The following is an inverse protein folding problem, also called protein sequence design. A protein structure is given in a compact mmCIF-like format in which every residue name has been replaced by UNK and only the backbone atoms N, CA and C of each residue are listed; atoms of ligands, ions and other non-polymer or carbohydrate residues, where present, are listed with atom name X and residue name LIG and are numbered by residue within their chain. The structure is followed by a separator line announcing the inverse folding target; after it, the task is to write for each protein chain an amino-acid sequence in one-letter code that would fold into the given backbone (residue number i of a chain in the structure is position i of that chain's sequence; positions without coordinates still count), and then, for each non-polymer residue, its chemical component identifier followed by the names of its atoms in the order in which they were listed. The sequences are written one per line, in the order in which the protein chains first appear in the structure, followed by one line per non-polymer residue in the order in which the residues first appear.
data_IF_247685535045
#
_entry.id   IF_247685535045
#
_cell.length_a   1.000
_cell.length_b   1.000
_cell.length_c   1.000
_cell.angle_alpha   90.00
_cell.angle_beta   90.00
_cell.angle_gamma   90.00
#
_symmetry.space_group_name_H-M   'P 1'
#
loop_
_entity.id
_entity.type
_entity.pdbx_description
1 polymer ?
#
# COMPACT_ATOMS: atom_id res chain seq x y z
N UNK A 1 41.05 43.05 -42.20
CA UNK A 1 41.65 43.39 -40.96
C UNK A 1 40.66 44.20 -40.36
N UNK A 2 40.06 44.08 -39.15
CA UNK A 2 39.82 43.92 -38.03
C UNK A 2 38.46 43.88 -37.53
N UNK A 3 37.06 43.34 -37.93
CA UNK A 3 36.23 43.88 -37.05
C UNK A 3 36.05 42.66 -36.12
N UNK A 4 37.17 41.52 -35.43
CA UNK A 4 36.89 40.74 -34.37
C UNK A 4 37.02 40.95 -33.11
N UNK A 5 37.81 42.38 -32.81
CA UNK A 5 37.94 42.55 -31.72
C UNK A 5 37.23 43.28 -30.67
N UNK A 6 36.21 44.23 -30.65
CA UNK A 6 35.44 44.82 -29.95
C UNK A 6 33.96 44.00 -29.56
N UNK A 7 34.26 43.17 -29.52
CA UNK A 7 32.89 41.85 -28.33
C UNK A 7 33.23 41.02 -27.14
N UNK A 8 34.52 41.21 -26.75
CA UNK A 8 35.13 40.77 -25.47
C UNK A 8 35.31 41.37 -24.57
N UNK A 9 33.90 42.11 -23.94
CA UNK A 9 34.68 43.15 -22.81
C UNK A 9 33.19 44.24 -22.20
N UNK A 10 31.87 43.27 -22.16
CA UNK A 10 31.08 43.82 -21.33
C UNK A 10 30.09 42.40 -20.85
N UNK A 11 29.87 41.77 -20.41
CA UNK A 11 29.71 40.63 -19.55
C UNK A 11 30.24 39.71 -18.50
N UNK A 12 30.70 41.00 -17.23
CA UNK A 12 30.86 40.56 -15.92
C UNK A 12 30.16 41.88 -15.24
N UNK A 13 29.28 41.20 -14.54
CA UNK A 13 28.58 41.30 -13.44
C UNK A 13 27.07 41.11 -13.76
N UNK A 14 26.64 40.10 -12.89
CA UNK A 14 25.83 40.26 -11.90
C UNK A 14 24.99 38.26 -11.88
N UNK A 15 25.99 38.00 -11.75
CA UNK A 15 25.43 36.64 -10.75
C UNK A 15 25.48 37.01 -9.33
N UNK A 16 23.84 37.53 -9.24
CA UNK A 16 23.69 37.30 -7.75
C UNK A 16 23.51 35.73 -7.41
N UNK A 17 24.14 34.79 -6.40
CA UNK A 17 23.86 33.32 -6.57
C UNK A 17 22.78 33.82 -5.33
N UNK A 18 21.48 34.15 -6.15
CA UNK A 18 20.24 33.41 -5.38
C UNK A 18 20.40 32.01 -5.19
N UNK A 19 20.21 31.27 -4.15
CA UNK A 19 20.73 30.22 -3.54
C UNK A 19 19.76 29.87 -2.69
N UNK A 20 18.19 30.25 -3.21
CA UNK A 20 17.42 29.85 -1.99
C UNK A 20 16.62 29.39 -3.16
N UNK A 21 17.36 28.19 -3.33
CA UNK A 21 15.85 26.45 -3.50
C UNK A 21 15.58 26.64 -2.62
N UNK A 22 14.00 26.67 -2.36
CA UNK A 22 13.54 26.48 -1.10
C UNK A 22 12.85 25.00 -1.68
N UNK A 23 13.49 24.01 -0.82
CA UNK A 23 13.56 22.65 -0.77
C UNK A 23 11.78 22.62 -1.30
N UNK A 24 11.29 21.66 -1.76
CA UNK A 24 9.51 21.89 -1.95
C UNK A 24 9.49 21.00 -0.45
N UNK A 25 8.19 21.93 0.03
CA UNK A 25 7.61 21.43 1.13
C UNK A 25 7.20 19.95 1.17
N UNK A 26 7.88 18.85 1.82
CA UNK A 26 7.28 17.61 1.05
C UNK A 26 6.41 17.12 2.63
N UNK A 27 5.59 16.32 2.01
CA UNK A 27 4.23 15.81 2.47
C UNK A 27 5.18 14.94 3.90
N UNK A 28 4.62 15.03 5.28
CA UNK A 28 4.99 14.52 6.52
C UNK A 28 4.45 12.92 6.01
N UNK A 29 4.92 11.88 6.23
CA UNK A 29 4.17 10.46 6.10
C UNK A 29 4.70 9.53 7.37
N UNK A 30 3.41 9.48 7.93
CA UNK A 30 4.07 8.27 8.59
C UNK A 30 3.52 7.27 8.76
N UNK A 31 4.77 6.23 8.67
CA UNK A 31 4.24 4.66 8.66
C UNK A 31 4.65 3.86 9.95
N UNK A 32 3.12 2.75 10.41
CA UNK A 32 3.18 2.06 10.82
C UNK A 32 3.54 0.83 10.74
N UNK A 33 4.37 -0.15 11.28
CA UNK A 33 5.01 -1.34 10.88
C UNK A 33 5.76 -1.19 10.03
N UNK A 34 7.15 -0.06 10.15
CA UNK A 34 7.83 0.08 9.17
C UNK A 34 8.96 -0.43 8.95
N UNK A 35 9.30 -1.26 9.64
CA UNK A 35 10.11 -3.03 9.98
C UNK A 35 9.69 -3.71 9.04
N UNK A 36 8.32 -3.97 8.85
CA UNK A 36 7.53 -4.39 8.08
C UNK A 36 7.54 -4.71 6.73
N UNK A 37 7.84 -6.56 6.12
CA UNK A 37 7.85 -6.69 4.89
C UNK A 37 7.35 -5.51 3.58
N UNK A 38 6.15 -5.23 4.06
CA UNK A 38 5.44 -4.45 2.56
C UNK A 38 5.63 -2.98 2.80
N UNK A 39 6.24 -2.25 4.41
CA UNK A 39 6.80 -0.94 4.01
C UNK A 39 8.18 -0.85 3.48
N UNK A 40 8.99 -2.43 3.89
CA UNK A 40 10.55 -2.24 3.40
C UNK A 40 10.78 -2.17 1.82
N UNK A 41 9.71 -2.52 1.56
CA UNK A 41 9.50 -2.25 -0.01
C UNK A 41 9.56 -0.96 -0.71
N UNK A 42 8.66 0.11 0.19
CA UNK A 42 8.72 1.47 -0.25
C UNK A 42 9.41 2.16 0.27
N UNK A 43 10.27 1.94 1.58
CA UNK A 43 11.00 2.67 1.81
C UNK A 43 11.79 3.09 0.98
N UNK A 44 12.78 2.78 0.15
CA UNK A 44 13.75 3.69 -0.61
C UNK A 44 13.15 4.78 -1.42
N UNK A 45 11.87 4.73 -2.03
CA UNK A 45 11.40 5.33 -2.82
C UNK A 45 10.56 6.77 -2.27
N UNK A 46 10.44 6.08 -0.86
CA UNK A 46 9.10 7.24 0.38
C UNK A 46 9.91 7.84 0.50
N UNK A 47 11.37 7.39 1.20
CA UNK A 47 12.29 8.56 1.50
C UNK A 47 12.97 9.46 0.47
N UNK A 48 12.65 9.41 -0.61
CA UNK A 48 13.61 10.53 -1.86
C UNK A 48 12.23 11.12 -1.62
N UNK A 49 11.05 11.06 -1.38
CA UNK A 49 9.63 11.90 -1.72
C UNK A 49 9.07 12.43 -0.64
N UNK A 50 9.32 12.07 0.46
CA UNK A 50 8.90 12.02 1.56
C UNK A 50 9.32 12.40 3.03
N UNK A 51 9.11 13.47 4.10
CA UNK A 51 9.75 13.32 5.34
C UNK A 51 8.86 12.20 6.51
N UNK A 52 9.74 11.63 6.47
CA UNK A 52 8.69 10.26 7.16
C UNK A 52 9.09 10.16 8.82
N UNK A 53 8.07 9.64 9.38
CA UNK A 53 8.05 9.23 10.66
C UNK A 53 7.81 8.14 10.40
N UNK A 54 8.86 6.82 10.98
CA UNK A 54 8.52 5.46 10.68
C UNK A 54 8.57 4.65 12.07
N UNK A 55 7.23 3.88 12.44
CA UNK A 55 7.15 3.17 14.07
C UNK A 55 6.77 2.03 13.57
N UNK A 56 7.34 0.90 14.49
CA UNK A 56 7.46 -0.07 14.72
C UNK A 56 7.73 -0.58 16.08
N UNK A 57 6.94 -1.82 16.53
CA UNK A 57 7.60 -2.49 17.52
C UNK A 57 9.36 -3.19 17.82
N UNK A 58 9.85 -2.93 16.11
CA UNK A 58 11.12 -3.47 16.53
C UNK A 58 12.06 -2.81 15.55
N UNK A 59 13.26 -2.55 15.86
CA UNK A 59 14.07 -1.41 14.91
C UNK A 59 14.77 -2.17 13.78
N UNK A 60 14.92 -3.38 13.64
CA UNK A 60 15.05 -4.34 12.45
C UNK A 60 14.17 -4.73 11.57
N UNK A 61 14.89 -4.84 10.25
CA UNK A 61 13.83 -5.30 9.08
C UNK A 61 14.25 -6.92 9.29
N UNK A 62 13.39 -8.17 7.98
CA UNK A 62 13.14 -9.50 8.71
C UNK A 62 14.58 -10.04 8.02
N UNK A 63 15.34 -9.07 7.31
CA UNK A 63 16.58 -9.93 6.92
C UNK A 63 17.79 -8.94 8.23
N UNK A 64 17.12 -8.85 9.75
CA UNK A 64 17.99 -8.67 10.57
C UNK A 64 18.97 -6.96 10.36
N UNK A 65 18.36 -6.20 9.38
CA UNK A 65 19.34 -4.62 9.16
C UNK A 65 18.40 -3.64 9.92
N UNK A 66 19.17 -3.31 10.68
CA UNK A 66 18.72 -1.48 11.47
C UNK A 66 17.80 -0.49 10.54
N UNK A 67 16.63 -0.03 10.79
CA UNK A 67 15.81 0.79 10.12
C UNK A 67 16.33 2.05 10.08
N UNK A 68 17.14 2.67 9.76
CA UNK A 68 17.35 3.95 10.10
C UNK A 68 15.99 4.88 10.57
N UNK A 69 15.91 5.68 11.35
CA UNK A 69 15.43 6.46 11.91
C UNK A 69 13.75 6.33 12.13
N UNK A 70 13.95 4.90 12.69
CA UNK A 70 12.84 3.95 13.13
C UNK A 70 12.49 4.29 14.93
N UNK A 71 11.15 4.85 15.27
CA UNK A 71 10.99 4.79 16.69
C UNK A 71 10.36 3.72 17.42
N UNK A 72 10.65 3.25 18.37
CA UNK A 72 9.62 2.09 18.70
C UNK A 72 8.35 1.96 19.60
N UNK A 73 7.86 1.89 19.13
CA UNK A 73 5.87 2.32 19.29
C UNK A 73 5.41 1.16 19.11
N UNK A 74 4.60 0.95 20.03
CA UNK A 74 3.36 -0.52 20.20
C UNK A 74 2.04 0.49 19.63
N UNK A 75 1.48 0.57 18.56
CA UNK A 75 0.32 1.16 18.16
C UNK A 75 -1.06 -0.05 18.98
N UNK A 76 -1.05 -0.93 19.28
CA UNK A 76 -1.40 -1.75 19.85
C UNK A 76 -2.20 -0.96 21.17
N UNK A 77 -1.41 -0.59 21.98
CA UNK A 77 -1.44 -0.17 23.15
C UNK A 77 -2.62 1.01 23.28
N UNK A 78 -3.52 0.89 24.25
CA UNK A 78 -5.25 1.37 24.07
C UNK A 78 -4.79 2.62 24.81
N UNK A 79 -3.51 2.95 25.27
CA UNK A 79 -2.71 4.40 25.94
C UNK A 79 -2.53 4.83 24.57
N UNK A 80 -2.74 5.73 23.95
CA UNK A 80 -2.85 6.59 22.54
C UNK A 80 -1.53 7.90 22.83
N UNK A 81 -1.96 8.24 24.15
CA UNK A 81 -1.28 9.32 24.70
C UNK A 81 0.51 9.29 24.29
N UNK A 82 0.74 8.03 24.39
CA UNK A 82 1.94 7.44 24.55
C UNK A 82 2.84 7.68 22.98
N UNK A 83 1.81 7.70 22.04
CA UNK A 83 2.39 7.86 20.54
C UNK A 83 1.83 8.86 19.62
N UNK A 84 0.85 9.61 20.39
CA UNK A 84 -0.20 10.58 19.86
C UNK A 84 0.63 11.69 18.71
N UNK A 85 1.57 12.25 19.38
CA UNK A 85 2.60 13.00 19.42
C UNK A 85 3.72 12.94 17.87
N UNK A 86 3.67 12.15 17.57
CA UNK A 86 4.55 10.97 16.26
C UNK A 86 3.30 11.83 15.04
N UNK A 87 2.09 11.72 15.53
CA UNK A 87 0.74 11.88 14.47
C UNK A 87 1.14 13.57 14.29
N UNK A 88 1.02 14.36 14.87
CA UNK A 88 1.23 16.22 15.09
C UNK A 88 2.10 16.00 13.85
N UNK A 89 0.63 17.32 12.93
CA UNK A 89 1.25 17.47 11.57
C UNK A 89 1.76 16.58 10.45
N UNK A 90 1.00 15.12 10.76
CA UNK A 90 1.45 14.62 9.52
C UNK A 90 0.03 14.46 8.83
N UNK A 91 0.33 14.62 7.37
CA UNK A 91 -0.12 14.66 6.42
C UNK A 91 -1.13 13.49 5.75
N UNK A 92 -0.06 12.26 5.95
CA UNK A 92 -0.66 11.04 6.09
C UNK A 92 -0.08 9.78 6.47
N UNK A 93 -0.88 8.83 6.88
CA UNK A 93 -0.35 7.75 7.69
C UNK A 93 -0.97 6.96 6.83
N UNK A 94 0.42 5.79 6.49
CA UNK A 94 0.40 4.64 6.12
C UNK A 94 0.45 3.66 7.22
N UNK A 95 -1.08 2.60 7.36
CA UNK A 95 -0.76 1.90 8.32
C UNK A 95 -0.08 0.16 7.75
N UNK A 96 0.53 0.00 7.83
CA UNK A 96 1.44 -1.58 7.33
C UNK A 96 1.33 -2.40 8.95
N UNK A 97 1.28 -2.23 10.08
CA UNK A 97 1.40 -2.93 11.38
C UNK A 97 0.02 -3.90 11.41
N UNK A 98 1.47 -5.02 11.42
CA UNK A 98 0.41 -6.10 11.69
C UNK A 98 0.98 -7.30 12.65
N UNK A 99 0.08 -8.02 13.62
CA UNK A 99 0.55 -9.05 14.48
C UNK A 99 0.31 -10.51 13.94
N UNK A 100 0.92 -11.34 13.04
CA UNK A 100 0.37 -12.77 12.95
C UNK A 100 -0.06 -13.83 13.97
N UNK A 101 -0.99 -14.32 13.75
CA UNK A 101 -1.15 -15.35 14.58
C UNK A 101 -2.53 -16.44 14.71
N UNK A 102 -3.03 -16.69 15.52
CA UNK A 102 -4.66 -16.71 15.57
C UNK A 102 -5.65 -16.02 15.81
N UNK A 103 -7.01 -15.70 16.64
CA UNK A 103 -7.88 -15.73 16.70
C UNK A 103 -7.23 -14.08 17.57
N UNK A 104 -7.10 -14.38 18.70
CA UNK A 104 -6.77 -13.59 19.27
C UNK A 104 -5.88 -12.18 19.39
N UNK A 105 -4.73 -12.16 18.18
CA UNK A 105 -4.50 -11.58 17.20
C UNK A 105 -4.85 -10.68 16.30
N UNK A 106 -5.89 -11.57 15.62
CA UNK A 106 -6.44 -10.70 15.14
C UNK A 106 -7.42 -9.62 15.33
N UNK A 107 -7.56 -10.27 16.70
CA UNK A 107 -8.75 -8.50 17.57
C UNK A 107 -7.66 -7.53 17.79
N UNK A 108 -6.49 -7.70 18.27
CA UNK A 108 -5.61 -7.00 18.48
C UNK A 108 -4.93 -6.38 17.12
N UNK A 109 -5.01 -6.73 15.75
CA UNK A 109 -4.96 -6.30 14.73
C UNK A 109 -6.05 -5.23 14.70
N UNK A 110 -6.93 -5.68 14.88
CA UNK A 110 -8.54 -4.42 14.78
C UNK A 110 -8.20 -3.19 15.78
N UNK A 111 -7.95 -3.77 16.91
CA UNK A 111 -7.33 -2.94 18.07
C UNK A 111 -6.32 -1.88 17.47
N UNK A 112 -5.82 -2.52 16.70
CA UNK A 112 -4.24 -1.38 16.51
C UNK A 112 -4.86 -0.41 15.67
N UNK A 113 -5.44 -1.05 14.33
CA UNK A 113 -6.45 0.25 13.31
C UNK A 113 -7.54 1.32 13.69
N UNK A 114 -8.30 0.74 14.75
CA UNK A 114 -9.03 1.64 15.43
C UNK A 114 -8.09 2.50 16.29
N UNK A 115 -6.97 2.12 17.07
CA UNK A 115 -6.20 3.32 17.42
C UNK A 115 -5.71 4.18 16.50
N UNK A 116 -4.74 3.53 15.29
CA UNK A 116 -4.19 4.63 14.34
C UNK A 116 -5.82 5.48 13.56
N UNK A 117 -6.73 5.02 13.36
CA UNK A 117 -7.95 5.80 12.84
C UNK A 117 -8.30 6.99 14.01
N UNK A 118 -8.37 6.21 15.32
CA UNK A 118 -8.99 7.42 16.06
C UNK A 118 -7.99 8.47 16.74
N UNK A 119 -5.99 8.08 16.50
CA UNK A 119 -5.40 9.11 16.51
C UNK A 119 -5.32 9.72 15.40
N UNK A 120 -5.56 9.77 14.05
CA UNK A 120 -5.75 10.07 12.76
C UNK A 120 -6.72 11.89 13.05
N UNK A 121 -7.66 10.67 13.55
CA UNK A 121 -8.89 12.02 13.37
C UNK A 121 -8.73 12.72 15.07
N UNK A 122 -7.63 12.25 16.02
CA UNK A 122 -7.41 13.76 17.05
C UNK A 122 -6.98 14.47 16.90
N UNK A 123 -5.52 14.20 15.82
CA UNK A 123 -4.43 14.82 15.38
C UNK A 123 -4.73 15.74 13.79
N UNK A 124 -5.73 15.26 13.39
CA UNK A 124 -6.34 16.08 11.81
C UNK A 124 -5.38 15.60 10.73
N UNK A 125 -4.85 14.46 10.86
CA UNK A 125 -4.64 13.27 9.52
C UNK A 125 -5.68 13.25 8.72
N UNK A 126 -5.14 14.02 7.73
CA UNK A 126 -6.11 14.72 6.09
C UNK A 126 -6.18 12.60 5.81
N UNK A 127 -5.44 11.89 5.98
CA UNK A 127 -5.86 10.94 4.89
C UNK A 127 -5.01 9.48 5.90
N UNK A 128 -5.63 8.32 5.73
CA UNK A 128 -4.76 6.68 6.17
C UNK A 128 -4.94 6.21 4.88
N UNK A 129 -3.92 5.28 4.44
CA UNK A 129 -4.03 4.45 3.81
C UNK A 129 -3.49 3.09 4.31
N UNK A 130 -3.49 2.23 4.14
CA UNK A 130 -4.13 1.13 5.26
C UNK A 130 -4.03 -0.38 4.32
N UNK A 131 -2.81 -1.25 4.81
CA UNK A 131 -3.06 -2.48 4.22
C UNK A 131 -3.57 -3.68 4.47
N UNK A 132 -4.91 -3.61 3.88
CA UNK A 132 -5.47 -4.53 3.64
C UNK A 132 -5.01 -6.08 3.27
N UNK A 133 -6.01 -6.73 2.71
CA UNK A 133 -5.65 -8.13 2.09
C UNK A 133 -6.60 -8.43 0.54
N UNK A 134 -6.64 -8.92 -0.11
CA UNK A 134 -7.20 -9.97 -1.11
C UNK A 134 -8.18 -11.04 -0.39
N UNK A 135 -7.24 -11.25 1.10
CA UNK A 135 -7.81 -12.23 2.00
C UNK A 135 -9.21 -11.44 2.44
N UNK A 136 -9.37 -10.56 2.30
CA UNK A 136 -11.03 -9.72 3.09
C UNK A 136 -11.94 -10.62 2.15
N UNK A 137 -11.73 -11.18 1.07
CA UNK A 137 -12.50 -11.55 -0.37
C UNK A 137 -12.15 -12.92 -0.57
N UNK A 138 -11.46 -13.38 -0.19
CA UNK A 138 -11.26 -14.89 -0.42
C UNK A 138 -11.86 -15.97 -0.84
N UNK A 139 -13.33 -15.98 -0.02
CA UNK A 139 -14.11 -16.65 -0.20
C UNK A 139 -14.55 -16.93 -1.78
N UNK A 140 -13.98 -15.58 -2.25
CA UNK A 140 -15.02 -15.38 -4.10
C UNK A 140 -13.88 -16.57 -4.91
N UNK A 141 -12.77 -16.60 -4.69
CA UNK A 141 -11.92 -17.54 -5.39
C UNK A 141 -12.83 -18.90 -5.90
N UNK A 142 -13.55 -19.31 -4.89
CA UNK A 142 -13.74 -20.98 -5.66
C UNK A 142 -14.93 -20.64 -6.19
N UNK A 143 -15.73 -19.23 -6.41
CA UNK A 143 -16.39 -18.92 -7.29
C UNK A 143 -15.85 -18.77 -8.71
N UNK A 144 -14.80 -18.28 -8.81
CA UNK A 144 -13.65 -17.76 -9.77
C UNK A 144 -13.40 -18.97 -10.85
N UNK A 145 -12.88 -20.45 -9.42
CA UNK A 145 -12.37 -21.54 -9.85
C UNK A 145 -13.90 -22.21 -10.63
N UNK A 146 -14.74 -22.49 -9.94
CA UNK A 146 -16.19 -22.97 -10.05
C UNK A 146 -16.42 -22.44 -11.73
N UNK A 147 -16.40 -21.46 -12.28
CA UNK A 147 -16.57 -21.02 -13.67
C UNK A 147 -17.87 -19.94 -13.54
N UNK A 148 -18.28 -19.58 -12.05
CA UNK A 148 -19.60 -18.89 -11.59
C UNK A 148 -19.48 -17.85 -11.94
N UNK A 149 -17.95 -16.89 -11.45
CA UNK A 149 -18.01 -15.98 -11.50
C UNK A 149 -16.82 -15.65 -12.53
N UNK A 150 -16.50 -13.98 -13.49
CA UNK A 150 -15.05 -13.86 -13.57
C UNK A 150 -14.33 -13.00 -13.38
N UNK A 151 -14.63 -12.09 -12.07
CA UNK A 151 -13.84 -10.83 -11.46
C UNK A 151 -14.64 -10.91 -10.14
N UNK A 152 -14.05 -10.25 -9.54
CA UNK A 152 -13.73 -9.92 -8.00
C UNK A 152 -13.38 -8.33 -8.01
N UNK A 153 -14.91 -7.76 -7.27
CA UNK A 153 -14.36 -6.07 -7.71
C UNK A 153 -14.54 -5.76 -6.37
N UNK A 154 -14.18 -4.36 -5.98
CA UNK A 154 -13.90 -4.29 -4.14
C UNK A 154 -15.14 -3.49 -3.70
N UNK A 155 -16.62 -3.55 -4.62
CA UNK A 155 -17.68 -2.86 -3.73
C UNK A 155 -18.25 -4.31 -3.83
N UNK A 156 -18.24 -5.32 -4.16
CA UNK A 156 -18.16 -6.59 -3.79
C UNK A 156 -18.14 -6.61 -1.91
N UNK A 157 -19.40 -7.23 -1.45
CA UNK A 157 -19.74 -7.67 -0.08
C UNK A 157 -18.22 -8.23 0.23
N UNK A 158 -17.40 -8.05 1.35
CA UNK A 158 -15.78 -8.40 1.68
C UNK A 158 -16.69 -9.82 2.30
N UNK A 159 -16.35 -11.40 1.99
CA UNK A 159 -16.62 -12.35 2.42
C UNK A 159 -15.81 -13.02 2.83
N UNK A 160 -15.07 -13.74 3.91
CA UNK A 160 -13.89 -14.44 4.05
C UNK A 160 -14.02 -15.67 4.69
N UNK A 161 -12.89 -17.02 4.49
CA UNK A 161 -13.51 -18.29 5.73
C UNK A 161 -12.66 -18.55 6.62
N UNK A 162 -11.79 -17.37 6.77
CA UNK A 162 -11.02 -17.42 7.95
C UNK A 162 -10.64 -16.35 8.68
N UNK A 163 -10.19 -16.60 9.68
CA UNK A 163 -9.98 -15.19 10.92
C UNK A 163 -8.84 -13.59 10.46
N UNK A 164 -8.09 -14.31 9.57
CA UNK A 164 -7.21 -13.03 8.92
C UNK A 164 -7.96 -12.20 7.99
N UNK A 165 -8.71 -12.59 6.93
CA UNK A 165 -9.53 -12.28 6.09
C UNK A 165 -11.10 -11.46 6.82
N UNK A 166 -11.28 -12.02 8.10
CA UNK A 166 -12.27 -11.61 8.50
C UNK A 166 -12.03 -10.17 9.21
N UNK A 167 -10.48 -10.09 9.99
CA UNK A 167 -10.18 -9.18 10.52
C UNK A 167 -9.60 -7.74 9.62
N UNK A 168 -9.36 -7.97 8.09
CA UNK A 168 -9.33 -7.35 7.36
C UNK A 168 -10.67 -6.47 7.16
N UNK A 169 -11.39 -7.36 6.47
CA UNK A 169 -12.94 -7.07 6.06
C UNK A 169 -13.37 -5.76 7.48
N UNK A 170 -13.12 -6.25 9.03
CA UNK A 170 -13.46 -5.51 10.04
C UNK A 170 -12.72 -4.25 10.31
N UNK A 171 -11.57 -4.38 9.07
CA UNK A 171 -10.33 -2.64 9.24
C UNK A 171 -11.03 -2.15 8.20
N UNK A 172 -11.35 -2.75 7.37
CA UNK A 172 -12.46 -2.14 6.03
C UNK A 172 -13.50 -1.71 6.43
N UNK A 173 -14.44 -1.81 7.54
CA UNK A 173 -15.52 -1.51 7.82
C UNK A 173 -15.32 -0.46 8.91
N UNK A 174 -14.48 -0.55 9.93
CA UNK A 174 -13.80 0.58 10.32
C UNK A 174 -13.53 1.20 10.37
N UNK A 175 -12.57 1.72 9.19
CA UNK A 175 -12.08 2.82 7.96
C UNK A 175 -13.37 3.74 7.86
N UNK A 176 -14.45 3.09 6.94
CA UNK A 176 -15.66 3.73 6.69
C UNK A 176 -16.23 4.30 7.67
N UNK A 177 -16.44 4.06 8.87
CA UNK A 177 -16.94 4.61 10.01
C UNK A 177 -15.99 6.11 10.30
N UNK A 178 -14.60 6.02 10.12
CA UNK A 178 -14.41 7.16 10.23
C UNK A 178 -14.30 8.31 9.07
N UNK A 179 -14.32 7.52 7.92
CA UNK A 179 -14.68 8.33 6.84
C UNK A 179 -15.98 8.91 6.49
N UNK A 180 -17.30 8.36 6.91
CA UNK A 180 -18.61 9.12 6.93
C UNK A 180 -18.52 10.32 8.39
N UNK A 181 -17.72 10.24 8.97
CA UNK A 181 -17.14 11.08 10.40
C UNK A 181 -18.56 10.83 11.15
N UNK A 182 -17.90 9.93 12.02
CA UNK A 182 -18.88 8.86 12.67
C UNK A 182 -19.49 10.37 14.02
N UNK A 183 -20.85 10.47 14.78
CA UNK A 183 -21.04 11.24 15.16
C UNK A 183 -21.39 12.26 14.89
N UNK A 184 -21.37 12.57 13.37
CA UNK A 184 -21.18 14.13 12.63
C UNK A 184 -20.10 14.62 12.86
N UNK A 185 -19.60 13.98 13.34
CA UNK A 185 -17.48 14.90 13.54
C UNK A 185 -17.00 14.47 11.75
N UNK A 186 -15.83 15.63 12.11
CA UNK A 186 -14.77 15.13 11.02
C UNK A 186 -14.62 14.32 10.36
N UNK A 187 -14.11 14.04 8.96
CA UNK A 187 -14.46 12.74 8.32
C UNK A 187 -12.51 12.86 8.48
N UNK A 188 -11.86 11.72 8.10
CA UNK A 188 -10.39 10.87 8.12
C UNK A 188 -10.68 10.20 6.83
N UNK A 189 -10.22 10.88 5.53
CA UNK A 189 -10.31 10.06 4.78
C UNK A 189 -9.65 8.90 4.38
N UNK A 190 -10.02 7.68 4.04
CA UNK A 190 -9.57 6.04 4.44
C UNK A 190 -9.73 5.68 3.17
N UNK A 191 -8.49 5.20 2.71
CA UNK A 191 -7.51 4.21 1.54
C UNK A 191 -7.55 2.93 2.21
N UNK A 192 -8.26 1.80 1.98
CA UNK A 192 -7.92 0.36 2.02
C UNK A 192 -6.92 -0.31 0.75
N UNK A 193 -6.18 -0.69 0.94
CA UNK A 193 -5.25 -1.39 0.18
C UNK A 193 -5.18 -3.24 -0.22
N UNK A 194 -6.32 -3.71 -0.39
CA UNK A 194 -6.45 -5.33 -0.54
C UNK A 194 -5.01 -5.57 -1.34
N UNK A 195 -3.68 -6.25 -0.67
CA UNK A 195 -2.36 -6.51 -1.30
C UNK A 195 -2.90 -7.65 -1.80
N UNK A 196 -2.62 -7.72 -2.71
CA UNK A 196 -2.60 -9.34 -3.55
C UNK A 196 -1.25 -10.20 -2.91
N UNK A 197 -0.19 -11.07 -4.17
CA UNK A 197 0.84 -11.40 -3.35
C UNK A 197 1.83 -10.72 -4.25
N UNK A 198 2.55 -9.97 -3.12
CA UNK A 198 4.05 -9.18 -3.34
C UNK A 198 5.22 -9.97 -2.97
N UNK A 199 5.14 -10.82 -3.18
CA UNK A 199 6.17 -12.25 -2.97
C UNK A 199 6.99 -12.40 -4.03
N UNK A 200 7.84 -12.48 -4.51
CA UNK A 200 7.92 -13.14 -5.80
C UNK A 200 8.29 -14.39 -5.71
N UNK A 201 8.64 -15.29 -4.21
CA UNK A 201 8.70 -16.54 -4.02
C UNK A 201 7.26 -17.00 -4.31
N UNK A 202 6.29 -16.64 -4.38
CA UNK A 202 4.91 -17.19 -4.43
C UNK A 202 4.96 -18.52 -5.46
N UNK A 203 5.92 -17.96 -6.58
CA UNK A 203 5.80 -19.07 -8.07
C UNK A 203 6.64 -20.40 -7.52
N UNK A 204 7.65 -20.36 -6.01
CA UNK A 204 8.52 -21.62 -5.92
C UNK A 204 7.56 -22.92 -5.70
N UNK A 205 6.76 -22.61 -4.98
CA UNK A 205 5.83 -23.88 -4.19
C UNK A 205 4.37 -24.25 -5.40
N UNK A 206 4.22 -23.70 -6.60
CA UNK A 206 3.51 -23.64 -7.58
C UNK A 206 4.05 -25.29 -8.54
N UNK A 207 3.07 -26.09 -8.93
CA UNK A 207 3.08 -27.33 -9.57
C UNK A 207 2.56 -27.49 -10.24
N UNK A 208 2.25 -28.35 -11.51
CA UNK A 208 1.66 -28.50 -12.26
C UNK A 208 0.00 -29.14 -12.14
N UNK A 209 -0.31 -30.01 -11.01
CA UNK A 209 -1.60 -30.27 -10.80
C UNK A 209 -2.02 -29.29 -10.03
N UNK A 210 -1.70 -28.33 -9.83
CA UNK A 210 -2.09 -26.97 -8.99
C UNK A 210 -2.34 -25.91 -9.51
N UNK A 211 -3.31 -26.41 -10.32
CA UNK A 211 -3.81 -24.57 -11.45
C UNK A 211 -4.56 -23.58 -10.79
N UNK A 212 -4.88 -24.04 -9.49
CA UNK A 212 -5.86 -22.81 -8.68
C UNK A 212 -5.02 -22.10 -7.96
N UNK A 213 -3.52 -22.77 -7.74
CA UNK A 213 -2.62 -22.00 -6.87
C UNK A 213 -1.86 -21.01 -7.62
N UNK A 214 -1.80 -21.66 -9.00
CA UNK A 214 -0.77 -21.14 -10.05
C UNK A 214 -1.64 -19.38 -10.54
N UNK A 215 -2.83 -19.80 -10.70
CA UNK A 215 -3.80 -19.01 -10.77
C UNK A 215 -3.77 -17.75 -10.16
N UNK A 216 -4.01 -18.30 -8.42
CA UNK A 216 -4.50 -17.29 -7.97
C UNK A 216 -2.68 -16.84 -7.67
N UNK A 217 -1.57 -17.26 -7.72
CA UNK A 217 -0.18 -16.83 -7.54
C UNK A 217 0.24 -15.39 -8.28
N UNK A 218 -0.57 -16.05 -10.14
CA UNK A 218 -0.11 -14.80 -11.04
C UNK A 218 -0.95 -14.11 -10.84
N UNK A 219 -2.56 -14.13 -10.27
CA UNK A 219 -3.29 -13.59 -10.82
C UNK A 219 -3.18 -12.20 -9.73
N UNK A 220 -2.36 -12.73 -8.27
CA UNK A 220 -2.64 -11.88 -7.21
C UNK A 220 -0.90 -11.23 -6.94
N UNK A 221 -0.05 -11.13 -8.41
CA UNK A 221 1.36 -10.99 -8.41
C UNK A 221 1.16 -9.15 -8.12
N UNK A 222 1.92 -8.40 -7.11
CA UNK A 222 2.26 -7.19 -6.95
C UNK A 222 3.96 -6.73 -6.63
N UNK A 223 4.09 -6.16 -7.50
CA UNK A 223 5.69 -5.71 -8.46
C UNK A 223 5.78 -4.61 -6.90
N UNK A 224 7.39 -4.25 -6.97
CA UNK A 224 7.65 -3.51 -6.53
C UNK A 224 7.75 -1.74 -6.25
N UNK A 225 7.42 -1.79 -8.02
CA UNK A 225 7.50 -0.55 -8.99
C UNK A 225 5.75 -0.49 -8.54
N UNK A 226 4.36 -0.98 -8.93
CA UNK A 226 3.40 -0.94 -8.90
C UNK A 226 2.92 -0.69 -7.79
N UNK A 227 3.80 -1.63 -6.43
CA UNK A 227 2.67 -1.20 -5.01
C UNK A 227 3.55 0.07 -4.90
N UNK A 228 4.52 0.77 -5.05
CA UNK A 228 5.04 2.14 -5.28
C UNK A 228 4.36 2.89 -5.27
N UNK A 229 3.92 2.80 -6.82
CA UNK A 229 3.14 3.91 -7.29
C UNK A 229 1.84 3.50 -6.69
N UNK A 230 0.95 2.35 -6.80
CA UNK A 230 -0.30 2.45 -5.79
C UNK A 230 -0.34 3.79 -4.92
N UNK A 231 0.58 2.92 -3.70
CA UNK A 231 0.50 3.71 -2.59
C UNK A 231 0.68 5.07 -2.82
N UNK A 232 2.10 5.78 -3.44
CA UNK A 232 2.36 7.49 -3.85
C UNK A 232 0.53 7.99 -4.29
N UNK A 233 0.05 7.06 -5.35
CA UNK A 233 -0.89 7.69 -5.72
C UNK A 233 -2.44 7.83 -4.71
N UNK A 234 -2.15 6.42 -3.87
CA UNK A 234 -3.40 7.18 -2.49
C UNK A 234 -2.62 8.16 -1.65
N UNK A 235 -1.68 8.39 -1.43
CA UNK A 235 -1.08 9.70 -0.48
C UNK A 235 -1.65 10.79 -1.31
N UNK A 236 -1.50 10.93 -2.61
CA UNK A 236 -1.31 12.27 -3.04
C UNK A 236 -2.51 12.66 -4.16
N UNK A 237 -3.15 11.72 -4.28
CA UNK A 237 -4.58 12.14 -5.06
C UNK A 237 -5.34 13.10 -4.20
N UNK A 238 -5.59 14.43 -4.18
CA UNK A 238 -6.81 15.16 -3.68
C UNK A 238 -8.03 14.87 -3.10
N UNK A 239 -8.32 14.19 -4.34
CA UNK A 239 -10.05 14.11 -4.46
C UNK A 239 -10.15 12.10 -4.07
N UNK A 240 -10.70 12.09 -2.88
CA UNK A 240 -10.70 10.23 -3.07
C UNK A 240 -12.27 9.95 -2.63
N UNK A 241 -13.60 11.25 -3.15
CA UNK A 241 -14.99 11.15 -2.64
C UNK A 241 -15.64 9.91 -3.28
N UNK A 242 -16.71 9.30 -3.05
CA UNK A 242 -17.75 9.04 -3.66
C UNK A 242 -18.67 9.66 -4.23
N UNK A 243 -19.50 9.21 -4.91
CA UNK A 243 -20.67 10.19 -5.33
C UNK A 243 -21.82 10.47 -4.32
N UNK A 244 -21.60 9.85 -3.19
CA UNK A 244 -22.33 10.62 -1.90
C UNK A 244 -21.10 11.55 -1.07
N UNK A 245 -19.72 12.13 -1.73
CA UNK A 245 -19.06 12.59 -0.95
C UNK A 245 -18.31 12.35 0.39
N UNK A 246 -18.43 10.84 0.41
CA UNK A 246 -17.55 9.76 1.59
C UNK A 246 -16.19 9.63 0.78
N UNK A 247 -15.35 9.98 1.91
CA UNK A 247 -14.00 9.57 1.27
C UNK A 247 -13.41 8.31 1.92
N UNK A 248 -13.67 7.31 1.48
CA UNK A 248 -13.68 6.10 1.50
C UNK A 248 -13.64 5.23 0.37
N UNK A 249 -12.36 4.42 0.02
CA UNK A 249 -11.74 3.67 -1.15
C UNK A 249 -11.11 2.80 -0.51
N UNK A 250 -11.57 1.64 -1.20
CA UNK A 250 -11.12 -0.12 -1.51
C UNK A 250 -10.72 0.19 -3.14
N UNK A 251 -9.33 -0.40 -2.93
CA UNK A 251 -8.36 -0.94 -3.99
C UNK A 251 -7.96 -2.24 -4.14
N UNK A 252 -7.45 -3.14 -4.90
CA UNK A 252 -7.07 -4.36 -5.05
C UNK A 252 -5.40 -3.85 -5.24
N UNK A 253 -4.72 -4.11 -4.70
CA UNK A 253 -3.08 -4.11 -4.75
C UNK A 253 -2.30 -5.12 -5.98
N UNK A 254 -2.65 -4.80 -6.77
CA UNK A 254 -2.39 -6.10 -8.02
C UNK A 254 -1.69 -5.57 -8.58
N UNK A 255 -0.66 -5.84 -9.97
CA UNK A 255 -0.06 -5.61 -10.86
C UNK A 255 -1.17 -5.83 -12.02
N UNK A 256 -0.39 -5.05 -13.41
CA UNK A 256 -1.40 -5.37 -14.30
C UNK A 256 -1.39 -6.94 -15.33
N UNK A 257 -1.84 -7.41 -14.22
CA UNK A 257 -1.38 -9.53 -14.45
C UNK A 257 -2.29 -9.57 -15.44
N UNK A 258 -2.18 -10.70 -16.78
CA UNK A 258 -2.82 -11.04 -17.89
C UNK A 258 -3.62 -11.88 -16.81
N UNK A 259 -3.12 -12.83 -16.00
CA UNK A 259 -4.64 -14.22 -15.14
C UNK A 259 -5.16 -13.18 -13.95
N UNK A 260 -5.29 -12.11 -14.01
CA UNK A 260 -5.81 -11.40 -12.39
C UNK A 260 -7.49 -11.90 -12.72
N UNK A 261 -8.53 -11.98 -11.35
CA UNK A 261 -9.60 -11.64 -11.69
C UNK A 261 -9.96 -10.88 -10.63
N UNK A 262 -9.31 -10.23 -9.47
CA UNK A 262 -9.15 -9.16 -9.06
C UNK A 262 -9.21 -7.78 -9.66
N UNK A 263 -10.48 -6.96 -9.59
CA UNK A 263 -10.49 -5.67 -10.60
C UNK A 263 -9.73 -4.32 -10.11
N UNK A 264 -9.09 -3.84 -10.95
CA UNK A 264 -8.10 -2.89 -10.54
C UNK A 264 -8.72 -1.45 -11.37
N UNK A 265 -10.04 -1.76 -12.21
CA UNK A 265 -10.88 -0.42 -12.29
C UNK A 265 -11.15 0.56 -11.43
N UNK A 266 -11.20 0.55 -10.24
CA UNK A 266 -11.56 1.48 -9.02
C UNK A 266 -10.39 2.08 -8.77
N UNK A 267 -9.30 1.64 -8.55
CA UNK A 267 -8.18 2.33 -8.42
C UNK A 267 -7.46 3.56 -9.81
N UNK A 268 -7.84 2.28 -10.77
CA UNK A 268 -7.72 3.29 -12.09
C UNK A 268 -8.46 4.57 -12.15
N UNK A 269 -9.79 4.67 -11.98
CA UNK A 269 -10.74 5.56 -11.96
C UNK A 269 -10.14 6.90 -11.05
N UNK A 270 -10.45 5.98 -9.67
CA UNK A 270 -9.82 6.98 -8.31
C UNK A 270 -8.47 7.97 -8.15
N UNK A 271 -7.52 6.96 -8.32
CA UNK A 271 -5.98 7.79 -8.22
C UNK A 271 -5.70 7.62 -9.38
N UNK A 272 -5.97 7.07 -10.81
CA UNK A 272 -5.45 7.40 -11.42
C UNK A 272 -4.23 5.85 -11.77
N UNK A 273 -4.23 5.11 -10.81
CA UNK A 273 -3.90 3.69 -10.72
C UNK A 273 -2.78 2.93 -11.99
N UNK A 274 -1.93 2.93 -12.74
CA UNK A 274 -1.59 2.91 -14.09
C UNK A 274 0.05 1.45 -13.92
N UNK A 275 -0.39 0.53 -13.37
CA UNK A 275 0.77 -0.59 -13.28
C UNK A 275 1.02 -0.96 -14.43
N UNK A 276 2.15 -1.75 -14.37
CA UNK A 276 3.57 -1.73 -15.57
C UNK A 276 3.78 -3.27 -15.54
N UNK A 277 4.03 -3.52 -14.30
CA UNK A 277 4.55 -5.38 -13.99
C UNK A 277 3.13 -5.91 -14.43
N UNK A 278 4.02 -6.93 -15.04
CA UNK A 278 2.45 -8.28 -15.39
C UNK A 278 3.44 -9.87 -15.14
N UNK A 279 2.56 -10.75 -14.46
CA UNK A 279 3.24 -11.66 -13.88
C UNK A 279 3.65 -12.85 -14.72
N UNK A 280 2.57 -12.69 -16.18
CA UNK A 280 2.98 -13.69 -17.08
C UNK A 280 4.57 -13.50 -17.92
N UNK A 281 5.06 -12.19 -17.67
CA UNK A 281 6.04 -11.86 -18.06
C UNK A 281 7.36 -11.93 -17.07
N UNK A 282 6.47 -11.58 -15.66
CA UNK A 282 7.77 -12.05 -14.95
C UNK A 282 8.36 -13.33 -14.22
N UNK A 283 7.58 -14.56 -14.59
CA UNK A 283 7.64 -15.96 -14.29
C UNK A 283 7.59 -16.43 -15.62
N UNK A 284 8.05 -16.41 -16.96
CA UNK A 284 7.67 -16.76 -17.70
C UNK A 284 8.33 -18.32 -18.21
N UNK A 285 9.48 -17.94 -17.37
CA UNK A 285 10.52 -19.15 -17.50
C UNK A 285 9.91 -20.63 -16.33
N UNK A 286 9.71 -20.21 -15.34
CA UNK A 286 8.92 -21.02 -14.17
C UNK A 286 7.65 -21.56 -14.93
N UNK A 287 6.72 -20.20 -15.00
CA UNK A 287 5.93 -21.31 -15.80
C UNK A 287 5.89 -22.23 -16.76
N UNK A 288 6.78 -21.73 -17.71
CA UNK A 288 7.16 -23.20 -18.85
C UNK A 288 8.26 -24.47 -18.28
N UNK A 289 8.42 -24.45 -16.88
CA UNK A 289 8.93 -25.33 -16.29
C UNK A 289 7.91 -26.47 -15.72
N UNK A 290 6.94 -25.58 -15.00
CA UNK A 290 5.83 -25.91 -14.76
C UNK A 290 4.86 -26.59 -15.09
N UNK A 291 5.31 -26.05 -16.39
CA UNK A 291 3.94 -27.01 -17.73
C UNK A 291 4.79 -27.99 -18.81
N UNK A 292 6.28 -28.37 -18.55
CA UNK A 292 6.60 -29.24 -18.78
C UNK A 292 6.60 -30.32 -18.58
N UNK A 293 5.40 -31.53 -19.15
CA UNK A 293 5.04 -32.75 -18.77
C UNK A 293 6.16 -32.66 -18.29
N UNK A 294 6.11 -34.60 -17.41
CA UNK A 294 7.19 -35.18 -17.52
C UNK A 294 7.72 -36.32 -18.40
N UNK A 295 9.23 -35.82 -18.18
CA UNK A 295 9.52 -36.71 -19.52
C UNK A 295 9.35 -38.36 -18.95
N UNK A 296 8.51 -39.09 -20.17
CA UNK A 296 7.93 -40.35 -19.74
C UNK A 296 9.19 -40.75 -19.47
N UNK A 297 9.28 -41.36 -17.84
CA UNK A 297 10.27 -43.02 -17.80
C UNK A 297 9.31 -43.74 -18.25
#
# INVERSE_FOLDING_TARGET
MDILSKFCLKFRSSLSKDTSKTVPNRRKVLITGAAGYIAGRMLPAFRERYDLILLDVRNTNRQGEKVEGLHIVDVSNPDRDLYKHYFEGVDAVVHCAFKGGGFEDELKNIQMAYNVYHTCWETDVRRTVVCSSNHAADYYERLIWSGKWDFVTPDMRPLSDNFYGWAKEAYEHLGFVFATGFRKSKKVQNIQIRIGAPRETDMNDVTADNYHKMHRALGAYLSVRDQVQLFVKSIETENIEDENGIPFQIFYGISDNSHKFWSIANARKVIGYAPEDNSAFRFAERIAEILKAPEDE
#
